data_IF_531650164225
#
_entry.id   IF_531650164225
#
_cell.length_a   1.000
_cell.length_b   1.000
_cell.length_c   1.000
_cell.angle_alpha   90.00
_cell.angle_beta   90.00
_cell.angle_gamma   90.00
#
_symmetry.space_group_name_H-M   'P 1'
#
loop_
_entity.id
_entity.type
_entity.pdbx_description
1 polymer ?
#
# COMPACT_ATOMS: atom_id res chain seq x y z
N UNK A 1 -19.78 5.48 -29.37
CA UNK A 1 -19.21 6.14 -29.48
C UNK A 1 -18.67 7.60 -29.15
N UNK A 2 -17.25 7.32 -28.34
CA UNK A 2 -16.42 7.45 -27.64
C UNK A 2 -15.86 8.98 -28.73
N UNK A 3 -16.40 10.18 -29.56
CA UNK A 3 -15.74 11.07 -30.09
C UNK A 3 -15.16 12.18 -29.18
N UNK A 4 -15.05 12.39 -28.19
CA UNK A 4 -14.72 13.43 -27.12
C UNK A 4 -13.23 13.81 -26.94
N UNK A 5 -13.04 12.47 -26.76
CA UNK A 5 -11.11 12.51 -26.50
C UNK A 5 -10.25 12.66 -27.03
N UNK A 6 -10.71 12.30 -28.79
CA UNK A 6 -10.07 12.42 -29.73
C UNK A 6 -10.00 13.93 -30.44
N UNK A 7 -10.85 14.85 -29.72
CA UNK A 7 -11.80 16.06 -31.00
C UNK A 7 -10.48 17.32 -30.03
N UNK A 8 -10.37 17.01 -28.56
CA UNK A 8 -9.18 17.98 -27.51
C UNK A 8 -7.98 17.29 -27.90
N UNK A 9 -6.74 18.01 -28.33
CA UNK A 9 -5.33 17.65 -28.28
C UNK A 9 -5.00 18.69 -28.28
N UNK A 10 -4.09 18.93 -26.41
CA UNK A 10 -4.11 17.35 -25.75
C UNK A 10 -5.15 17.91 -24.91
N UNK A 11 -5.24 16.09 -23.49
CA UNK A 11 -6.32 15.60 -23.33
C UNK A 11 -5.73 15.32 -22.03
N UNK A 12 -6.09 15.98 -20.92
CA UNK A 12 -5.81 15.42 -19.57
C UNK A 12 -6.74 14.17 -19.01
N UNK A 13 -6.59 12.96 -18.77
CA UNK A 13 -7.53 11.79 -18.28
C UNK A 13 -6.40 11.66 -17.12
N UNK A 14 -7.25 11.20 -16.36
CA UNK A 14 -6.89 11.03 -14.71
C UNK A 14 -8.14 10.42 -14.19
N UNK A 15 -7.20 9.22 -13.45
CA UNK A 15 -8.11 8.42 -12.21
C UNK A 15 -7.69 8.65 -10.98
N UNK A 16 -8.99 8.17 -10.06
CA UNK A 16 -8.81 8.21 -8.71
C UNK A 16 -8.67 6.77 -8.34
N UNK A 17 -8.53 6.54 -6.68
CA UNK A 17 -8.65 5.28 -6.22
C UNK A 17 -10.26 4.64 -6.02
N UNK A 18 -11.42 5.32 -6.28
CA UNK A 18 -12.81 4.67 -7.04
C UNK A 18 -12.84 3.81 -7.94
N UNK A 19 -12.33 3.81 -9.19
CA UNK A 19 -12.19 3.20 -10.09
C UNK A 19 -11.20 2.04 -9.57
N UNK A 20 -10.42 2.30 -8.99
CA UNK A 20 -9.55 0.79 -8.79
C UNK A 20 -9.69 0.38 -7.36
N UNK A 21 -11.02 0.82 -6.30
CA UNK A 21 -11.13 -0.03 -5.22
C UNK A 21 -12.49 -1.12 -5.53
N UNK A 22 -12.49 -1.45 -6.03
CA UNK A 22 -13.39 -2.81 -7.34
C UNK A 22 -12.53 -4.39 -7.42
N UNK A 23 -12.83 -5.24 -7.07
CA UNK A 23 -12.60 -6.56 -7.79
C UNK A 23 -12.11 -6.72 -8.84
N UNK A 24 -12.30 -5.82 -10.10
CA UNK A 24 -12.03 -5.66 -11.72
C UNK A 24 -11.20 -3.90 -11.49
N UNK A 25 -10.61 -3.83 -10.42
CA UNK A 25 -10.07 -2.10 -10.28
C UNK A 25 -8.74 -2.13 -11.54
N UNK A 26 -7.99 -2.95 -11.20
CA UNK A 26 -6.90 -3.43 -12.10
C UNK A 26 -7.46 -2.91 -13.71
N UNK A 27 -8.50 -3.90 -13.86
CA UNK A 27 -8.38 -3.64 -15.52
C UNK A 27 -8.88 -2.06 -15.98
N UNK A 28 -9.74 -1.76 -15.25
CA UNK A 28 -10.55 -0.04 -15.17
C UNK A 28 -8.98 0.80 -15.20
N UNK A 29 -7.90 0.66 -14.04
CA UNK A 29 -7.05 1.33 -14.32
C UNK A 29 -5.93 1.24 -15.77
N UNK A 30 -5.92 -0.18 -16.37
CA UNK A 30 -5.17 -0.08 -17.40
C UNK A 30 -6.09 0.28 -18.76
N UNK A 31 -7.01 -0.26 -18.45
CA UNK A 31 -8.14 0.45 -19.56
C UNK A 31 -8.25 2.24 -19.65
N UNK A 32 -8.20 2.83 -18.38
CA UNK A 32 -7.97 4.22 -18.49
C UNK A 32 -6.58 4.68 -18.72
N UNK A 33 -5.42 3.94 -18.53
CA UNK A 33 -4.08 4.36 -19.15
C UNK A 33 -4.19 3.97 -20.55
N UNK A 34 -4.10 2.78 -20.94
CA UNK A 34 -4.70 2.39 -22.31
C UNK A 34 -5.34 3.69 -22.89
N UNK A 35 -6.08 4.21 -23.31
CA UNK A 35 -6.76 5.70 -23.95
C UNK A 35 -5.93 6.86 -23.71
N UNK A 36 -4.92 6.69 -22.59
CA UNK A 36 -3.89 8.02 -22.91
C UNK A 36 -2.89 7.72 -23.98
N UNK A 37 -2.92 6.77 -23.92
CA UNK A 37 -1.68 6.16 -24.77
C UNK A 37 -2.11 6.31 -26.41
N UNK A 38 -3.32 5.46 -26.29
CA UNK A 38 -4.08 5.39 -27.84
C UNK A 38 -4.58 7.46 -28.37
N UNK A 39 -4.96 7.89 -27.21
CA UNK A 39 -5.09 9.48 -27.86
C UNK A 39 -3.78 10.17 -28.24
N UNK A 40 -2.46 9.84 -27.53
CA UNK A 40 -1.36 9.98 -27.63
C UNK A 40 -1.15 11.31 -27.02
N UNK A 41 -1.20 11.58 -25.77
CA UNK A 41 -1.53 12.20 -24.53
C UNK A 41 -0.40 11.96 -23.21
N UNK A 42 0.33 11.08 -23.47
CA UNK A 42 1.68 10.79 -22.92
C UNK A 42 2.89 11.35 -23.49
N UNK A 43 3.62 12.30 -22.20
CA UNK A 43 5.05 13.10 -23.07
C UNK A 43 4.15 14.77 -23.36
N UNK A 44 3.60 15.04 -23.54
CA UNK A 44 2.90 16.30 -23.91
C UNK A 44 2.76 16.81 -23.33
N UNK A 45 2.61 18.58 -23.03
CA UNK A 45 2.69 19.84 -22.72
C UNK A 45 0.52 19.45 -22.20
N UNK A 46 -0.26 19.86 -20.89
CA UNK A 46 -1.55 19.42 -21.22
C UNK A 46 -1.93 17.69 -21.40
N UNK A 47 -1.15 17.32 -21.48
CA UNK A 47 -1.71 15.65 -21.41
C UNK A 47 -1.26 14.91 -20.11
N UNK A 48 -0.92 13.58 -20.04
CA UNK A 48 -0.44 12.65 -18.91
C UNK A 48 -1.03 10.87 -19.20
N UNK A 49 -0.09 10.53 -18.38
CA UNK A 49 -0.65 8.95 -18.58
C UNK A 49 -1.65 8.34 -18.53
N UNK A 50 -2.90 9.10 -18.46
CA UNK A 50 -3.91 8.31 -17.50
C UNK A 50 -3.95 7.49 -16.18
N UNK A 51 -2.93 8.18 -15.14
CA UNK A 51 -2.64 7.86 -13.89
C UNK A 51 -3.10 9.01 -12.72
N UNK A 52 -3.11 8.68 -11.75
CA UNK A 52 -3.48 9.73 -10.72
C UNK A 52 -2.34 10.96 -10.96
N UNK A 53 -2.89 12.18 -10.73
CA UNK A 53 -1.65 13.52 -10.25
C UNK A 53 -0.82 12.97 -9.31
N UNK A 54 0.73 12.91 -10.23
CA UNK A 54 1.72 13.00 -9.36
C UNK A 54 2.11 14.28 -8.61
N UNK A 55 3.09 13.64 -7.53
CA UNK A 55 3.67 15.28 -6.78
C UNK A 55 4.95 15.06 -6.89
N UNK A 56 5.12 16.45 -6.96
CA UNK A 56 7.11 16.78 -6.73
C UNK A 56 7.58 16.18 -5.97
N UNK A 57 8.43 15.56 -5.57
CA UNK A 57 9.25 15.16 -4.15
C UNK A 57 10.64 15.70 -4.59
N UNK A 58 11.30 16.11 -3.16
CA UNK A 58 12.75 16.84 -3.34
C UNK A 58 14.01 16.64 -3.47
N UNK A 59 14.05 15.28 -3.91
CA UNK A 59 15.26 14.24 -4.50
C UNK A 59 16.26 14.18 -3.29
N UNK A 60 15.73 13.61 -2.15
CA UNK A 60 15.78 14.20 -0.84
C UNK A 60 17.17 12.00 -0.81
N UNK A 61 18.07 11.80 -1.02
CA UNK A 61 19.15 10.74 -0.65
C UNK A 61 18.34 10.03 0.12
N UNK A 62 18.06 9.09 -0.18
CA UNK A 62 17.82 7.67 0.99
C UNK A 62 18.68 6.62 1.70
N UNK A 63 18.89 6.57 3.07
CA UNK A 63 19.42 5.80 3.44
C UNK A 63 19.84 4.54 2.61
N UNK A 64 21.32 4.25 2.13
CA UNK A 64 21.81 2.87 1.88
C UNK A 64 21.02 2.01 2.64
N UNK A 65 20.27 1.25 2.09
CA UNK A 65 19.12 0.10 2.28
C UNK A 65 19.94 -0.70 2.59
N UNK A 66 20.10 -2.32 3.72
CA UNK A 66 20.57 -3.11 3.84
C UNK A 66 19.82 -3.89 3.04
N UNK A 67 20.69 -5.16 2.50
CA UNK A 67 20.48 -6.31 1.75
C UNK A 67 19.66 -7.02 2.46
N UNK A 68 18.14 -7.42 2.34
CA UNK A 68 16.94 -8.04 2.69
C UNK A 68 17.96 -9.73 2.43
N UNK A 69 18.12 -10.42 2.71
CA UNK A 69 18.54 -12.08 2.76
C UNK A 69 17.51 -12.98 2.38
N UNK A 70 15.66 -12.48 2.86
CA UNK A 70 14.40 -13.04 2.68
C UNK A 70 14.36 -12.27 0.90
N UNK A 71 13.84 -13.16 0.36
CA UNK A 71 13.61 -13.30 -1.32
C UNK A 71 12.46 -13.50 -1.23
N UNK A 72 11.72 -14.29 -0.44
CA UNK A 72 10.43 -14.61 -0.12
C UNK A 72 9.26 -13.69 0.06
N UNK A 73 8.12 -13.58 -0.69
CA UNK A 73 7.52 -12.14 -0.77
C UNK A 73 5.80 -12.59 -0.62
N UNK A 74 5.04 -11.78 0.02
CA UNK A 74 3.48 -12.05 -0.13
C UNK A 74 3.03 -10.75 -0.32
N UNK A 75 1.75 -10.83 -0.46
CA UNK A 75 1.14 -9.19 -0.70
C UNK A 75 0.79 -8.71 0.82
N UNK A 76 1.44 -7.12 1.01
CA UNK A 76 0.95 -6.29 2.18
C UNK A 76 -0.26 -6.40 2.21
N UNK A 77 -1.55 -6.74 1.49
CA UNK A 77 -3.13 -6.85 2.06
C UNK A 77 -2.99 -8.46 2.71
N UNK A 78 -2.40 -9.50 2.34
CA UNK A 78 -2.38 -10.89 3.22
C UNK A 78 -1.65 -11.40 4.37
N UNK A 79 -1.17 -10.53 5.09
CA UNK A 79 -0.46 -10.75 6.08
C UNK A 79 -1.15 -11.00 7.39
N UNK A 80 -2.19 -11.24 7.17
CA UNK A 80 -3.60 -11.91 8.09
C UNK A 80 -3.50 -13.54 7.71
N UNK A 81 -3.87 -13.49 6.58
CA UNK A 81 -3.89 -14.87 5.94
C UNK A 81 -2.26 -15.36 6.24
N UNK A 82 -1.44 -14.66 6.30
CA UNK A 82 0.27 -15.42 6.42
C UNK A 82 -0.25 -15.75 8.23
N UNK A 83 -0.18 -15.37 9.09
CA UNK A 83 -0.77 -15.27 10.24
C UNK A 83 -1.36 -16.11 10.49
N UNK A 84 -2.48 -16.44 10.32
CA UNK A 84 -3.82 -17.13 10.55
C UNK A 84 -3.19 -18.47 9.76
N UNK A 85 -2.93 -18.78 8.62
CA UNK A 85 -3.29 -20.10 7.99
C UNK A 85 -1.52 -19.57 6.95
N UNK A 86 -0.73 -19.24 7.13
CA UNK A 86 0.60 -18.89 6.47
C UNK A 86 1.27 -20.16 5.77
N UNK A 87 1.38 -21.32 6.45
CA UNK A 87 2.29 -22.56 6.29
C UNK A 87 1.03 -23.48 4.69
N UNK A 88 0.13 -22.86 4.76
CA UNK A 88 -0.90 -23.19 3.67
C UNK A 88 -0.25 -22.17 2.39
N UNK A 89 -0.25 -21.17 2.39
CA UNK A 89 -0.39 -20.09 1.37
C UNK A 89 1.03 -20.88 0.48
N UNK A 90 0.39 -20.72 -1.04
CA UNK A 90 1.49 -21.21 -2.27
C UNK A 90 1.20 -19.85 -3.15
N UNK A 91 2.27 -19.87 -3.94
CA UNK A 91 2.08 -19.59 -5.31
C UNK A 91 1.28 -19.05 -6.36
N UNK A 92 0.73 -20.38 -6.02
CA UNK A 92 -0.57 -20.17 -7.43
C UNK A 92 -1.74 -20.19 -6.96
N UNK A 93 -2.25 -20.08 -5.21
CA UNK A 93 -3.51 -19.39 -4.79
C UNK A 93 -3.40 -18.22 -4.44
N UNK A 94 -2.35 -17.96 -3.59
CA UNK A 94 -2.38 -16.92 -2.78
C UNK A 94 -1.22 -15.89 -3.28
N UNK A 95 -0.27 -16.17 -4.21
CA UNK A 95 0.55 -15.19 -4.55
C UNK A 95 1.46 -14.66 -4.14
N UNK A 96 1.76 -16.41 -3.15
CA UNK A 96 3.70 -16.48 -2.63
C UNK A 96 4.78 -16.11 -3.80
N UNK A 97 5.77 -14.91 -3.50
CA UNK A 97 6.87 -14.68 -4.52
C UNK A 97 8.23 -15.54 -4.03
N UNK A 98 8.75 -15.85 -4.93
CA UNK A 98 10.81 -16.62 -4.07
C UNK A 98 10.66 -18.00 -3.62
N UNK A 99 9.13 -18.54 -3.38
CA UNK A 99 9.25 -20.10 -3.61
C UNK A 99 7.52 -20.52 -3.78
N UNK A 100 7.54 -21.68 -3.24
CA UNK A 100 6.42 -22.54 -4.07
C UNK A 100 5.01 -22.49 -2.50
N UNK A 101 5.39 -22.15 -1.57
CA UNK A 101 4.73 -21.44 -0.27
C UNK A 101 5.57 -21.12 0.28
N UNK A 102 4.90 -20.63 1.54
CA UNK A 102 5.15 -20.60 2.78
C UNK A 102 5.98 -21.35 3.54
N UNK A 103 7.23 -21.18 4.40
CA UNK A 103 7.17 -22.54 5.45
C UNK A 103 6.28 -22.51 6.85
N UNK A 104 6.26 -20.95 7.02
CA UNK A 104 5.95 -20.96 8.75
C UNK A 104 4.56 -19.87 8.62
N UNK A 105 4.06 -19.69 9.61
CA UNK A 105 3.04 -18.81 9.64
C UNK A 105 3.67 -17.37 10.22
N UNK A 106 3.40 -16.55 10.21
CA UNK A 106 3.71 -14.94 10.72
C UNK A 106 3.66 -14.87 12.48
N UNK A 107 4.59 -15.01 13.07
CA UNK A 107 4.00 -14.86 14.48
C UNK A 107 4.51 -13.65 15.14
N UNK A 108 5.55 -12.36 14.67
CA UNK A 108 5.71 -11.49 15.13
C UNK A 108 5.07 -10.13 14.15
N UNK A 109 4.69 -8.91 14.50
CA UNK A 109 4.28 -7.96 13.57
C UNK A 109 5.14 -6.70 14.60
N UNK A 110 5.71 -6.09 13.74
CA UNK A 110 6.33 -4.65 14.10
C UNK A 110 5.69 -3.45 13.63
N UNK A 111 4.86 -2.87 14.11
CA UNK A 111 4.00 -1.66 13.94
C UNK A 111 4.35 -0.12 13.97
N UNK A 112 4.73 0.14 12.89
CA UNK A 112 5.59 1.35 13.30
C UNK A 112 5.05 2.85 11.77
N UNK A 113 4.46 3.70 12.24
CA UNK A 113 3.69 4.61 11.20
C UNK A 113 2.75 3.92 10.38
N UNK A 114 2.08 3.35 11.07
CA UNK A 114 1.03 2.26 10.81
C UNK A 114 -0.19 2.12 11.19
N UNK A 115 -1.42 1.94 10.72
CA UNK A 115 -2.77 1.77 11.02
C UNK A 115 -3.17 0.55 10.24
N UNK A 116 -2.35 -0.36 10.14
CA UNK A 116 -2.69 -1.81 8.69
C UNK A 116 -3.36 -2.46 9.78
N UNK A 117 -3.24 -2.53 10.63
CA UNK A 117 -4.09 -3.68 11.74
C UNK A 117 -5.46 -3.99 11.53
N UNK A 118 -5.82 -3.00 11.83
CA UNK A 118 -7.49 -3.08 12.24
C UNK A 118 -8.49 -1.69 11.04
N UNK A 119 -7.36 -0.53 11.36
CA UNK A 119 -8.36 0.65 10.83
C UNK A 119 -8.44 0.62 9.34
N UNK A 120 -7.00 0.46 8.40
CA UNK A 120 -7.07 0.71 7.10
C UNK A 120 -7.15 -0.74 6.50
N UNK A 121 -6.86 -1.78 7.21
CA UNK A 121 -7.12 -3.15 6.61
C UNK A 121 -8.96 -3.85 5.98
N UNK A 122 -8.87 -4.39 5.17
CA UNK A 122 -10.27 -5.07 4.55
C UNK A 122 -10.42 -5.72 5.41
N UNK A 123 -12.08 -6.27 5.56
CA UNK A 123 -12.19 -7.32 6.73
C UNK A 123 -11.56 -7.44 7.58
N UNK A 124 -12.60 -6.10 8.35
CA UNK A 124 -11.90 -6.31 10.03
C UNK A 124 -12.43 -6.76 10.68
N UNK A 125 -13.57 -8.24 10.71
CA UNK A 125 -14.48 -8.70 11.59
C UNK A 125 -12.94 -9.84 11.69
N UNK A 126 -12.64 -10.38 10.46
CA UNK A 126 -11.69 -12.07 10.27
C UNK A 126 -10.51 -10.80 11.25
N UNK A 127 -10.02 -10.25 10.80
CA UNK A 127 -8.67 -9.44 11.24
C UNK A 127 -8.75 -9.32 12.79
N UNK A 128 -9.46 -9.00 13.42
CA UNK A 128 -10.17 -8.94 14.66
C UNK A 128 -10.08 -10.49 15.61
N UNK A 129 -10.66 -11.28 15.07
CA UNK A 129 -10.70 -12.87 15.13
C UNK A 129 -8.78 -13.12 15.61
N UNK A 130 -8.67 -12.83 14.32
CA UNK A 130 -7.30 -13.30 13.74
C UNK A 130 -6.03 -12.81 15.06
N UNK A 131 -6.29 -11.34 15.47
CA UNK A 131 -5.58 -10.95 16.57
C UNK A 131 -6.01 -11.35 17.64
N UNK A 132 -6.77 -11.60 18.49
CA UNK A 132 -7.50 -11.79 19.49
C UNK A 132 -7.10 -13.18 19.89
N UNK A 133 -6.27 -14.25 18.85
CA UNK A 133 -5.91 -15.70 19.22
C UNK A 133 -4.76 -15.81 19.58
N UNK A 134 -3.99 -15.48 20.54
CA UNK A 134 -2.17 -15.15 20.73
C UNK A 134 -1.37 -16.34 20.65
N UNK A 135 -2.31 -18.04 20.41
CA UNK A 135 -1.91 -18.87 19.54
C UNK A 135 -1.03 -18.63 17.87
N UNK A 136 -2.28 -17.71 17.20
CA UNK A 136 -1.83 -16.96 16.24
C UNK A 136 -0.49 -16.18 16.04
N UNK A 137 -0.86 -15.11 16.22
CA UNK A 137 0.00 -14.04 16.69
C UNK A 137 0.75 -13.83 17.84
N UNK A 138 2.34 -13.96 18.22
CA UNK A 138 2.59 -14.22 19.44
C UNK A 138 3.22 -13.28 19.92
N UNK A 139 2.98 -12.16 19.10
CA UNK A 139 3.84 -11.00 19.60
C UNK A 139 3.48 -9.59 18.53
N UNK A 140 2.80 -8.54 19.18
CA UNK A 140 2.82 -6.88 18.65
C UNK A 140 3.33 -5.95 18.94
N UNK A 141 4.58 -5.71 18.71
CA UNK A 141 4.93 -4.27 18.90
C UNK A 141 4.20 -3.09 17.97
N UNK A 142 3.37 -2.27 18.95
CA UNK A 142 3.27 -1.04 18.19
C UNK A 142 3.79 0.00 18.68
N UNK A 143 4.29 1.00 17.99
CA UNK A 143 4.97 2.75 18.47
C UNK A 143 4.22 3.60 17.75
N UNK A 144 3.25 4.49 19.06
CA UNK A 144 2.65 5.23 18.53
C UNK A 144 2.67 6.73 19.60
N UNK A 145 1.48 7.92 18.92
CA UNK A 145 1.90 8.76 19.62
C UNK A 145 0.35 9.09 20.26
N UNK A 146 -0.51 8.33 19.73
CA UNK A 146 -1.88 7.97 20.38
C UNK A 146 -2.40 6.83 20.80
N UNK A 147 -3.07 6.40 21.65
CA UNK A 147 -3.96 5.14 21.46
C UNK A 147 -4.69 5.14 20.91
N UNK A 148 -4.02 4.59 19.56
CA UNK A 148 -5.70 4.25 17.96
C UNK A 148 -6.08 2.82 18.42
N UNK A 149 -6.87 2.72 17.34
CA UNK A 149 -7.88 1.43 17.41
C UNK A 149 -6.30 -0.14 17.32
N UNK A 150 -5.64 0.11 16.66
CA UNK A 150 -4.70 -0.79 16.13
C UNK A 150 -3.92 -1.00 17.52
N UNK A 151 -3.69 0.24 18.52
CA UNK A 151 -2.88 0.39 19.58
C UNK A 151 -3.11 -1.05 20.55
N UNK A 152 -4.52 -1.07 20.73
CA UNK A 152 -5.66 -2.39 21.29
C UNK A 152 -5.14 -3.61 21.07
N UNK A 153 -4.35 -4.07 20.04
CA UNK A 153 -4.38 -5.54 19.59
C UNK A 153 -2.40 -5.31 19.86
N UNK A 154 -1.83 -4.41 20.56
CA UNK A 154 -0.26 -4.37 20.71
C UNK A 154 -0.28 -5.33 21.88
N UNK A 155 0.36 -5.96 22.30
CA UNK A 155 1.17 -6.70 23.41
C UNK A 155 2.57 -5.22 24.16
N UNK A 156 2.95 -5.22 23.56
CA UNK A 156 3.82 -4.02 23.59
C UNK A 156 3.63 -2.76 22.81
N UNK A 157 3.19 -2.00 23.67
CA UNK A 157 3.11 -0.42 22.98
C UNK A 157 4.15 0.82 23.50
N UNK A 158 4.89 1.59 22.09
CA UNK A 158 6.09 2.00 22.52
C UNK A 158 5.80 3.50 22.27
N UNK A 159 5.82 4.40 22.85
CA UNK A 159 5.83 6.18 22.82
C UNK A 159 6.50 6.54 21.89
N UNK A 160 5.81 7.30 20.80
CA UNK A 160 6.96 7.98 19.73
C UNK A 160 6.54 9.59 20.18
N UNK A 161 7.56 10.39 19.58
CA UNK A 161 7.55 11.55 19.48
C UNK A 161 7.21 12.33 18.05
N UNK A 162 5.86 13.36 18.37
CA UNK A 162 5.29 14.16 17.43
C UNK A 162 5.88 14.66 16.43
N UNK A 163 5.45 14.67 15.09
CA UNK A 163 6.48 15.66 13.91
C UNK A 163 6.97 16.51 14.82
N UNK A 164 6.28 17.58 15.29
CA UNK A 164 6.93 18.84 15.54
C UNK A 164 8.10 18.62 16.87
N UNK A 165 8.32 17.47 17.18
CA UNK A 165 9.32 16.90 18.69
C UNK A 165 10.41 16.43 18.10
N UNK A 166 10.39 15.81 16.22
CA UNK A 166 11.76 15.42 16.06
C UNK A 166 11.94 16.31 14.48
N UNK A 167 13.59 15.97 14.09
CA UNK A 167 14.05 16.50 13.12
C UNK A 167 13.97 15.33 11.91
N UNK A 168 12.69 16.02 11.38
CA UNK A 168 12.47 14.73 10.00
C UNK A 168 12.26 15.48 8.74
N UNK A 169 12.69 14.77 7.78
CA UNK A 169 12.41 15.53 6.07
C UNK A 169 10.50 15.41 5.91
N UNK A 170 9.87 16.31 5.77
CA UNK A 170 8.60 16.19 5.55
C UNK A 170 8.35 16.70 4.30
N UNK A 171 8.57 15.75 3.22
CA UNK A 171 7.89 16.07 1.76
C UNK A 171 6.63 16.23 1.90
N UNK A 172 6.20 17.25 0.57
CA UNK A 172 4.65 17.89 0.40
C UNK A 172 4.03 15.81 -0.18
N UNK A 173 2.71 15.65 0.31
CA UNK A 173 2.24 14.98 0.29
C UNK A 173 1.12 14.35 -0.86
N UNK A 174 0.41 15.63 -1.46
CA UNK A 174 -0.16 15.93 -2.29
C UNK A 174 -0.08 17.20 -2.78
N UNK A 175 0.95 17.95 -3.02
CA UNK A 175 1.31 19.35 -3.79
C UNK A 175 1.18 18.98 -5.03
N UNK A 176 0.34 19.23 -6.31
CA UNK A 176 0.39 19.32 -7.58
C UNK A 176 1.77 19.74 -7.98
N UNK A 177 2.19 19.71 -9.22
CA UNK A 177 3.55 20.15 -9.80
C UNK A 177 3.71 21.30 -9.26
N UNK A 178 4.83 22.03 -9.09
CA UNK A 178 5.33 23.04 -8.45
C UNK A 178 6.04 23.66 -9.96
N UNK A 179 4.95 24.46 -10.57
CA UNK A 179 4.63 25.21 -11.33
C UNK A 179 4.78 24.47 -13.14
#
# INVERSE_FOLDING_TARGET
PARAPRAATPAYITQRRGPQRHATGEQTARATARVSVLTGNVGINGGNSGVREGTWDLGVEWFSMLENPVKTQISVFTWTDAIDHGAEMTATRDGVRGKDKLDVPIKFLWCYASNTLINQHGDIAHTHEVLQDDSKCEMIVGIEHFMTASAKYCDILLPDLMPTEQEDLISHESAGNMG
#
